data_IF_573492986077
#
_entry.id   IF_573492986077
#
_cell.length_a   1.000
_cell.length_b   1.000
_cell.length_c   1.000
_cell.angle_alpha   90.00
_cell.angle_beta   90.00
_cell.angle_gamma   90.00
#
_symmetry.space_group_name_H-M   'P 1'
#
loop_
_entity.id
_entity.type
_entity.pdbx_description
1 polymer ?
#
# COMPACT_ATOMS: atom_id res chain seq x y z
N UNK A 1 14.06 50.60 -16.45
CA UNK A 1 12.57 49.69 -15.48
C UNK A 1 12.42 48.33 -16.18
N UNK A 2 13.75 47.39 -16.49
CA UNK A 2 13.50 45.82 -16.48
C UNK A 2 13.86 44.93 -15.73
N UNK A 3 14.41 45.28 -15.15
CA UNK A 3 15.33 44.62 -13.54
C UNK A 3 14.34 43.90 -12.85
N UNK A 4 13.16 44.72 -12.37
CA UNK A 4 11.86 44.58 -11.35
C UNK A 4 11.41 43.00 -12.25
N UNK A 5 11.19 42.98 -13.15
CA UNK A 5 10.49 41.63 -13.79
C UNK A 5 11.18 40.68 -13.96
N UNK A 6 12.62 40.43 -13.81
CA UNK A 6 13.63 39.54 -13.60
C UNK A 6 13.38 39.04 -12.51
N UNK A 7 13.58 39.92 -11.08
CA UNK A 7 13.69 39.91 -10.23
C UNK A 7 12.04 38.80 -9.48
N UNK A 8 10.74 39.65 -9.98
CA UNK A 8 10.16 39.12 -9.73
C UNK A 8 9.38 37.59 -9.72
N UNK A 9 10.46 37.06 -11.79
CA UNK A 9 10.50 35.50 -12.16
C UNK A 9 11.54 35.15 -11.20
N UNK A 10 12.69 35.52 -11.13
CA UNK A 10 13.80 34.97 -9.98
C UNK A 10 12.95 34.30 -8.66
N UNK A 11 11.98 35.10 -8.26
CA UNK A 11 11.37 35.33 -6.62
C UNK A 11 9.99 34.09 -6.77
N UNK A 12 9.41 34.31 -8.01
CA UNK A 12 8.13 33.12 -7.91
C UNK A 12 9.05 31.67 -8.49
N UNK A 13 10.49 31.39 -9.32
CA UNK A 13 10.57 30.30 -9.61
C UNK A 13 11.43 29.48 -8.28
N UNK A 14 11.94 30.71 -7.83
CA UNK A 14 12.10 30.33 -6.23
C UNK A 14 11.42 29.88 -5.19
N UNK A 15 10.25 29.99 -5.13
CA UNK A 15 8.89 29.94 -4.20
C UNK A 15 8.73 28.42 -5.16
N UNK A 16 8.21 27.89 -6.25
CA UNK A 16 7.76 26.82 -6.91
C UNK A 16 9.53 25.61 -6.18
N UNK A 17 10.80 25.99 -6.10
CA UNK A 17 11.31 25.10 -5.77
C UNK A 17 11.45 24.79 -4.20
N UNK A 18 10.90 25.88 -3.56
CA UNK A 18 10.88 25.89 -2.20
C UNK A 18 9.64 24.53 -1.72
N UNK A 19 7.88 24.97 -2.64
CA UNK A 19 7.04 23.96 -2.47
C UNK A 19 7.33 22.41 -2.53
N UNK A 20 8.45 22.23 -3.10
CA UNK A 20 8.59 20.72 -2.77
C UNK A 20 9.66 20.78 -1.58
N UNK A 21 9.39 20.81 -0.65
CA UNK A 21 9.39 20.25 0.66
C UNK A 21 8.21 19.23 0.78
N UNK A 22 7.77 18.56 -0.12
CA UNK A 22 7.13 17.85 0.47
C UNK A 22 7.63 17.02 1.43
N UNK A 23 6.91 16.99 2.76
CA UNK A 23 7.87 16.37 4.02
C UNK A 23 7.90 14.74 4.19
N UNK A 24 8.91 14.36 3.90
CA UNK A 24 9.41 13.12 4.29
C UNK A 24 8.90 12.69 5.40
N UNK A 25 8.18 11.58 6.35
CA UNK A 25 7.78 11.18 7.62
C UNK A 25 8.82 10.25 7.92
N UNK A 26 10.47 10.52 8.33
CA UNK A 26 11.22 9.45 8.44
C UNK A 26 11.17 9.08 9.76
N UNK A 27 11.61 7.82 10.02
CA UNK A 27 11.66 7.14 11.54
C UNK A 27 11.90 8.47 12.93
N UNK A 28 13.21 9.20 12.31
CA UNK A 28 13.64 10.05 13.37
C UNK A 28 12.71 11.23 13.41
N UNK A 29 11.19 11.47 12.62
CA UNK A 29 10.35 12.29 12.97
C UNK A 29 9.59 12.80 14.03
N UNK A 30 9.67 13.41 14.70
CA UNK A 30 9.59 13.95 15.87
C UNK A 30 7.59 14.75 15.92
N UNK A 31 6.73 14.22 16.56
CA UNK A 31 5.55 13.81 16.40
C UNK A 31 5.03 14.69 17.67
N UNK A 32 4.26 15.13 17.70
CA UNK A 32 3.61 16.12 18.91
C UNK A 32 2.28 15.85 18.96
N UNK A 33 1.54 14.88 20.02
CA UNK A 33 0.10 14.81 19.97
C UNK A 33 -0.83 15.90 20.46
N UNK A 34 -1.83 15.63 20.40
CA UNK A 34 -3.02 16.55 20.94
C UNK A 34 -2.54 17.23 22.40
N UNK A 35 -2.40 15.93 23.21
CA UNK A 35 -2.08 16.09 24.38
C UNK A 35 -0.84 16.56 25.21
N UNK A 36 0.16 16.88 24.29
CA UNK A 36 1.66 17.65 24.14
C UNK A 36 2.94 16.80 24.70
N UNK A 37 2.25 15.22 24.30
CA UNK A 37 3.06 14.09 24.60
C UNK A 37 3.96 14.43 23.38
N UNK A 38 5.34 13.81 23.18
CA UNK A 38 6.84 14.28 22.26
C UNK A 38 6.87 12.49 21.73
N UNK A 39 6.46 11.89 21.07
CA UNK A 39 6.66 10.47 20.67
C UNK A 39 8.12 10.83 19.11
N UNK A 40 8.47 9.61 18.49
CA UNK A 40 9.63 9.65 17.20
C UNK A 40 8.51 9.16 16.58
N UNK A 41 8.50 8.85 15.24
CA UNK A 41 7.49 7.77 14.53
C UNK A 41 8.41 6.24 14.32
N UNK A 42 9.79 5.69 14.99
CA UNK A 42 9.54 4.83 15.42
C UNK A 42 9.30 4.10 16.60
N UNK A 43 8.55 4.62 17.48
CA UNK A 43 8.14 4.55 18.47
C UNK A 43 6.53 4.11 18.54
N UNK A 44 6.07 4.38 17.08
CA UNK A 44 4.83 3.86 16.77
C UNK A 44 5.12 2.27 16.07
N UNK A 45 6.18 1.80 16.11
CA UNK A 45 6.74 0.61 15.36
C UNK A 45 7.33 0.47 13.93
N UNK A 46 7.30 -0.65 13.48
CA UNK A 46 7.77 -0.19 11.57
C UNK A 46 6.41 -0.85 11.05
N UNK A 47 6.54 0.00 9.30
CA UNK A 47 5.51 0.25 8.70
C UNK A 47 5.98 -0.85 7.62
N UNK A 48 5.16 -1.82 7.15
CA UNK A 48 5.34 -3.06 6.44
C UNK A 48 4.06 -2.44 5.32
N UNK A 49 4.30 -3.09 4.27
CA UNK A 49 3.22 -2.98 2.96
C UNK A 49 3.21 -4.57 2.25
N UNK A 50 2.62 -4.99 1.84
CA UNK A 50 1.91 -6.16 0.97
C UNK A 50 1.15 -5.40 -0.18
N UNK A 51 1.52 -5.49 -1.32
CA UNK A 51 1.49 -4.84 -2.59
C UNK A 51 1.45 -5.96 -3.36
N UNK A 52 -0.22 -6.60 -3.57
CA UNK A 52 -0.62 -7.51 -4.45
C UNK A 52 -1.47 -7.40 -5.54
N UNK A 53 -0.87 -7.63 -6.92
CA UNK A 53 -1.57 -7.59 -7.94
C UNK A 53 -1.59 -8.16 -9.00
N UNK A 54 -2.81 -8.41 -9.37
CA UNK A 54 -3.53 -9.79 -10.67
C UNK A 54 -3.52 -8.75 -12.01
N UNK A 55 -3.09 -9.37 -12.92
CA UNK A 55 -3.60 -8.61 -14.05
C UNK A 55 -3.30 -9.73 -15.10
N UNK A 56 -2.44 -10.89 -15.10
CA UNK A 56 -2.44 -11.85 -15.98
C UNK A 56 -3.01 -13.26 -15.87
N UNK A 57 -4.90 -12.89 -15.56
CA UNK A 57 -6.04 -13.15 -15.11
C UNK A 57 -5.77 -14.85 -16.43
N UNK A 58 -6.03 -16.26 -16.03
CA UNK A 58 -6.56 -17.36 -17.04
C UNK A 58 -8.39 -17.30 -17.01
N UNK A 59 -9.02 -16.56 -16.66
CA UNK A 59 -10.66 -17.20 -16.86
C UNK A 59 -11.09 -15.72 -17.10
N UNK A 60 -10.05 -14.92 -16.36
CA UNK A 60 -10.86 -13.32 -16.53
C UNK A 60 -10.23 -12.50 -17.61
N UNK A 61 -10.87 -11.49 -17.90
CA UNK A 61 -10.20 -10.22 -18.62
C UNK A 61 -9.11 -9.64 -18.32
N UNK A 62 -8.07 -9.82 -18.95
CA UNK A 62 -6.31 -9.10 -18.31
C UNK A 62 -6.61 -7.89 -18.11
N UNK A 63 -5.92 -7.40 -17.30
CA UNK A 63 -5.92 -5.73 -16.58
C UNK A 63 -4.47 -5.00 -17.38
N UNK A 64 -4.32 -3.84 -17.46
CA UNK A 64 -2.54 -3.36 -17.97
C UNK A 64 -1.93 -2.55 -16.70
N UNK A 65 -2.72 -2.14 -16.39
CA UNK A 65 -1.95 -1.54 -15.36
C UNK A 65 -1.78 -1.91 -13.86
N UNK A 66 -2.28 -3.10 -13.50
CA UNK A 66 -1.89 -3.20 -12.19
C UNK A 66 -0.47 -3.61 -11.80
N UNK A 67 0.21 -4.06 -12.29
CA UNK A 67 1.94 -3.68 -12.25
C UNK A 67 2.33 -2.40 -11.55
N UNK A 68 1.62 -1.62 -12.41
CA UNK A 68 2.28 -0.13 -12.76
C UNK A 68 2.20 0.60 -11.41
N UNK A 69 0.67 -0.14 -11.03
CA UNK A 69 -0.26 0.83 -9.63
C UNK A 69 0.38 0.49 -8.54
N UNK A 70 1.08 -0.77 -8.12
CA UNK A 70 1.64 -1.73 -6.89
C UNK A 70 3.17 -0.71 -7.05
N UNK A 71 4.02 -0.72 -8.45
CA UNK A 71 5.42 -0.04 -8.34
C UNK A 71 4.91 1.29 -8.16
N UNK A 72 4.12 2.17 -8.23
CA UNK A 72 4.23 3.91 -7.98
C UNK A 72 3.89 3.98 -6.52
N UNK A 73 3.03 2.97 -5.95
CA UNK A 73 2.45 2.68 -4.36
C UNK A 73 3.40 2.66 -3.81
N UNK A 74 4.74 1.58 -4.17
CA UNK A 74 5.87 1.08 -3.82
C UNK A 74 7.21 2.66 -3.75
N UNK A 75 7.13 2.76 -4.50
CA UNK A 75 8.12 3.97 -4.41
C UNK A 75 7.72 5.31 -3.65
N UNK A 76 6.52 5.30 -3.22
CA UNK A 76 5.51 6.72 -2.74
C UNK A 76 6.08 5.90 -1.06
N UNK A 77 5.47 4.76 -0.91
CA UNK A 77 5.60 4.64 0.57
C UNK A 77 6.83 4.06 1.37
N UNK A 78 7.82 3.95 0.47
CA UNK A 78 9.40 3.64 0.75
C UNK A 78 10.12 5.35 0.85
N UNK A 79 9.80 5.79 -0.23
CA UNK A 79 10.44 6.85 -0.18
C UNK A 79 9.51 8.41 1.06
N UNK A 80 8.82 8.41 0.74
CA UNK A 80 8.10 9.36 1.52
C UNK A 80 7.17 9.24 2.86
N UNK A 81 6.71 8.08 3.49
CA UNK A 81 6.33 7.89 4.52
C UNK A 81 6.70 6.80 5.79
N UNK A 82 8.15 6.58 5.62
CA UNK A 82 9.06 5.70 5.80
C UNK A 82 8.51 3.91 6.22
N UNK A 83 8.01 4.05 5.27
CA UNK A 83 7.67 2.51 5.10
C UNK A 83 8.79 1.40 4.85
N UNK A 84 8.97 -0.08 5.27
CA UNK A 84 10.02 -0.86 4.97
C UNK A 84 10.04 -1.11 3.49
N UNK A 85 10.80 -1.96 2.94
CA UNK A 85 10.77 -1.97 0.99
C UNK A 85 9.41 -2.85 1.12
N UNK A 86 8.60 -2.06 0.22
CA UNK A 86 7.10 -3.28 0.28
C UNK A 86 7.52 -4.33 -0.38
N UNK A 87 6.73 -5.24 0.01
CA UNK A 87 6.67 -7.01 -0.34
C UNK A 87 5.81 -6.86 -1.44
N UNK A 88 6.39 -7.17 -2.74
CA UNK A 88 4.93 -6.96 -3.98
C UNK A 88 4.89 -8.52 -4.62
N UNK A 89 3.50 -8.93 -4.89
CA UNK A 89 3.23 -10.16 -4.63
C UNK A 89 2.80 -10.38 -5.86
N UNK A 90 3.28 -10.40 -7.19
CA UNK A 90 2.73 -10.61 -8.57
C UNK A 90 1.60 -11.93 -9.13
N UNK A 91 0.81 -11.89 -9.45
CA UNK A 91 -0.42 -12.66 -10.40
C UNK A 91 -0.76 -14.16 -9.07
N UNK A 92 -0.82 -13.77 -8.05
CA UNK A 92 -0.78 -14.90 -6.96
C UNK A 92 -1.86 -16.05 -7.54
N UNK A 93 -1.48 -17.09 -8.05
CA UNK A 93 -2.35 -18.31 -8.77
C UNK A 93 -3.46 -18.65 -7.89
N UNK A 94 -3.85 -18.68 -6.42
CA UNK A 94 -4.95 -19.26 -5.89
C UNK A 94 -4.52 -18.51 -4.14
N UNK A 95 -5.67 -18.69 -3.30
CA UNK A 95 -5.79 -18.44 -1.88
C UNK A 95 -4.83 -19.08 -1.26
N UNK A 96 -4.22 -20.57 -1.24
CA UNK A 96 -3.64 -20.87 -0.38
C UNK A 96 -1.98 -20.31 -0.66
N UNK A 97 -1.71 -19.63 -1.65
CA UNK A 97 -0.63 -18.95 -2.05
C UNK A 97 -0.78 -17.66 -1.34
N UNK A 98 -1.02 -17.07 -1.22
CA UNK A 98 -1.64 -15.67 -0.78
C UNK A 98 -1.59 -16.01 1.51
N UNK A 99 -2.44 -17.18 1.95
CA UNK A 99 -2.34 -17.37 3.23
C UNK A 99 -1.12 -17.54 4.19
N UNK A 100 0.03 -18.22 2.92
CA UNK A 100 1.34 -18.55 3.62
C UNK A 100 2.16 -17.22 3.44
N UNK A 101 2.01 -16.79 2.33
CA UNK A 101 2.47 -14.92 2.38
C UNK A 101 2.16 -14.26 3.56
N UNK A 102 0.83 -14.16 3.95
CA UNK A 102 -0.18 -13.57 5.06
C UNK A 102 0.28 -13.99 6.71
N UNK A 103 0.54 -15.49 6.57
CA UNK A 103 0.90 -16.27 7.43
C UNK A 103 2.46 -15.57 7.64
N UNK A 104 3.17 -15.76 6.81
CA UNK A 104 4.94 -15.38 7.22
C UNK A 104 4.58 -13.98 7.69
N UNK A 105 4.09 -12.88 7.29
CA UNK A 105 4.26 -11.99 7.65
C UNK A 105 3.47 -11.30 9.02
N UNK A 106 2.30 -12.55 9.78
CA UNK A 106 1.88 -12.36 10.68
C UNK A 106 2.99 -12.47 12.33
N UNK A 107 3.97 -13.77 11.32
CA UNK A 107 4.67 -14.52 12.09
C UNK A 107 6.22 -13.26 12.38
N UNK A 108 6.20 -12.60 11.52
CA UNK A 108 7.01 -11.48 11.57
C UNK A 108 6.93 -10.48 11.79
N UNK A 109 5.93 -9.61 12.12
CA UNK A 109 5.16 -8.58 12.29
C UNK A 109 5.17 -8.88 14.68
N UNK A 110 5.70 -7.45 14.69
CA UNK A 110 5.20 -7.36 16.36
C UNK A 110 3.82 -6.56 16.32
N UNK A 111 3.28 -6.38 18.08
CA UNK A 111 2.08 -6.39 18.30
C UNK A 111 1.94 -4.08 17.66
N UNK A 112 3.16 -3.71 17.98
CA UNK A 112 3.15 -2.17 17.85
C UNK A 112 3.36 -2.16 16.23
N UNK A 113 3.89 -3.18 15.03
CA UNK A 113 4.14 -2.59 13.98
C UNK A 113 2.64 -2.56 13.11
N UNK A 114 3.03 -2.08 12.08
CA UNK A 114 1.48 -1.84 10.99
C UNK A 114 1.92 -2.49 9.36
N UNK A 115 0.70 -2.79 9.61
CA UNK A 115 0.63 -3.42 7.91
C UNK A 115 -0.20 -2.49 7.07
N UNK A 116 -0.05 -2.39 5.62
CA UNK A 116 -0.23 -2.08 5.04
C UNK A 116 -0.61 -2.69 3.87
N UNK A 117 -2.10 -3.36 3.36
CA UNK A 117 -2.45 -4.26 2.16
C UNK A 117 -3.05 -3.67 1.10
N UNK A 118 -2.33 -3.56 0.06
CA UNK A 118 -2.56 -2.67 -1.38
C UNK A 118 -3.15 -3.78 -2.04
N UNK A 119 -4.44 -4.12 -2.86
CA UNK A 119 -4.50 -5.01 -4.18
C UNK A 119 -5.20 -4.30 -5.07
N UNK A 120 -4.64 -4.26 -6.53
CA UNK A 120 -4.96 -4.12 -8.04
C UNK A 120 -5.30 -5.28 -8.88
N UNK A 121 -6.73 -5.72 -9.12
CA UNK A 121 -6.61 -6.34 -10.12
C UNK A 121 -8.41 -6.55 -9.90
N UNK A 122 -9.23 -7.32 -10.12
CA UNK A 122 -10.28 -7.40 -10.07
C UNK A 122 -11.24 -7.88 -8.53
N UNK A 123 -12.04 -7.93 -8.50
CA UNK A 123 -12.88 -7.89 -6.99
C UNK A 123 -14.35 -8.55 -7.37
N UNK A 124 -14.71 -8.80 -6.50
CA UNK A 124 -16.39 -8.94 -6.63
C UNK A 124 -16.86 -9.05 -5.36
N UNK A 125 -18.09 -8.61 -5.20
CA UNK A 125 -19.11 -8.50 -4.16
C UNK A 125 -20.04 -9.53 -4.29
N UNK A 126 -20.44 -10.43 -2.82
CA UNK A 126 -21.88 -11.52 -3.00
C UNK A 126 -22.73 -10.22 -2.99
N UNK A 127 -24.25 -11.12 -3.27
CA UNK A 127 -25.26 -10.54 -2.53
C UNK A 127 -25.12 -10.19 -1.09
N UNK A 128 -24.40 -11.17 -0.01
CA UNK A 128 -24.36 -10.57 1.48
C UNK A 128 -23.16 -9.67 1.59
N UNK A 129 -22.51 -9.11 0.73
CA UNK A 129 -21.78 -7.93 0.98
C UNK A 129 -20.35 -8.21 1.39
N UNK A 130 -20.40 -9.58 1.10
CA UNK A 130 -18.59 -10.16 1.02
C UNK A 130 -17.78 -9.63 0.05
N UNK A 131 -16.62 -9.34 -0.30
CA UNK A 131 -16.07 -9.22 -1.07
C UNK A 131 -14.64 -9.62 -0.87
N UNK A 132 -14.15 -9.98 -2.49
CA UNK A 132 -13.30 -10.87 -2.29
C UNK A 132 -12.37 -10.18 -3.36
N UNK A 133 -10.88 -10.72 -3.31
CA UNK A 133 -9.67 -10.82 -3.93
C UNK A 133 -9.60 -11.62 -5.26
N UNK A 134 -10.04 -11.62 -6.24
CA UNK A 134 -10.14 -12.03 -7.72
C UNK A 134 -8.24 -12.59 -8.10
N UNK A 135 -8.28 -13.71 -7.77
CA UNK A 135 -6.79 -14.31 -8.32
C UNK A 135 -6.54 -14.94 -9.64
N UNK A 136 -5.66 -15.16 -10.00
CA UNK A 136 -5.00 -15.21 -11.39
C UNK A 136 -5.69 -16.51 -11.60
N UNK A 137 -6.21 -17.61 -11.25
CA UNK A 137 -6.93 -18.57 -11.35
C UNK A 137 -8.42 -18.44 -11.22
N UNK A 138 -9.08 -17.31 -10.66
CA UNK A 138 -9.99 -16.92 -10.38
C UNK A 138 -11.36 -17.40 -11.91
N UNK A 139 -12.33 -18.05 -11.56
CA UNK A 139 -13.45 -18.03 -12.32
C UNK A 139 -13.98 -17.18 -12.79
N UNK A 140 -15.50 -17.05 -13.88
CA UNK A 140 -16.09 -16.15 -13.75
C UNK A 140 -17.10 -16.10 -13.53
N UNK A 141 -17.83 -17.45 -12.88
CA UNK A 141 -18.77 -17.22 -11.76
C UNK A 141 -18.85 -17.88 -10.59
N UNK A 142 -18.81 -17.90 -9.39
CA UNK A 142 -18.71 -18.42 -8.06
C UNK A 142 -17.40 -17.84 -7.35
N UNK A 143 -17.05 -18.37 -6.47
CA UNK A 143 -15.74 -18.15 -5.50
C UNK A 143 -14.42 -18.31 -5.74
N UNK A 144 -14.37 -20.03 -6.85
CA UNK A 144 -13.40 -20.66 -6.95
C UNK A 144 -11.69 -19.48 -7.32
N UNK A 145 -10.75 -19.84 -6.89
CA UNK A 145 -9.71 -18.86 -6.99
C UNK A 145 -9.82 -17.25 -6.58
N UNK A 146 -11.02 -17.29 -5.48
CA UNK A 146 -10.69 -16.10 -4.83
C UNK A 146 -10.87 -16.31 -3.28
N UNK A 147 -9.72 -15.02 -2.82
CA UNK A 147 -9.90 -15.19 -1.16
C UNK A 147 -11.06 -13.62 -0.89
N UNK A 148 -11.47 -14.28 0.36
CA UNK A 148 -12.53 -13.04 1.09
C UNK A 148 -12.00 -12.24 2.10
N UNK A 149 -11.89 -11.11 1.68
CA UNK A 149 -11.60 -10.04 3.05
C UNK A 149 -11.87 -10.66 4.37
N UNK A 150 -12.58 -11.34 4.71
CA UNK A 150 -12.58 -11.74 6.43
C UNK A 150 -11.52 -13.16 5.97
N UNK A 151 -11.19 -14.14 5.52
CA UNK A 151 -10.59 -14.53 5.48
C UNK A 151 -9.07 -13.93 5.60
N UNK A 152 -8.61 -13.26 4.48
CA UNK A 152 -7.12 -12.59 4.02
C UNK A 152 -7.18 -11.90 5.58
N UNK A 153 -8.10 -10.96 6.19
CA UNK A 153 -7.28 -10.15 7.07
C UNK A 153 -7.99 -10.81 8.72
N UNK A 154 -8.92 -11.03 8.53
CA UNK A 154 -9.89 -11.30 10.14
C UNK A 154 -9.18 -13.10 10.26
N UNK A 155 -8.80 -14.11 9.72
CA UNK A 155 -8.74 -15.18 9.76
C UNK A 155 -6.98 -15.47 9.67
N UNK A 156 -6.47 -15.13 9.02
CA UNK A 156 -4.77 -14.97 9.22
C UNK A 156 -3.95 -13.86 9.18
N UNK A 157 -4.27 -12.98 9.19
CA UNK A 157 -3.63 -12.05 10.10
C UNK A 157 -4.11 -11.68 11.36
N UNK A 158 -5.39 -12.43 11.69
CA UNK A 158 -5.54 -12.12 13.55
C UNK A 158 -5.56 -11.09 14.29
N UNK A 159 -6.01 -9.93 13.46
CA UNK A 159 -6.37 -8.65 14.08
C UNK A 159 -6.76 -8.78 14.91
N UNK A 160 -5.96 -8.70 16.71
CA UNK A 160 -6.23 -8.86 17.97
C UNK A 160 -7.09 -7.68 18.43
#
# INVERSE_FOLDING_TARGET
MKVGKYLLFLLLLSLELCAVEYRSITRDTSVTTSNGGRYTVKDFGNYYALLIYVEDYLHLRKLKTPKKDVEDIADILEKRYGFQKPLIVPNPPNSDALIEILDKLQRKMQAEDNLLIYYAGHGSITSNQKGYWQLKNAKKQGRSGSISLEEAVTSTLSLM
#
